data_IF_528836344854
#
_entry.id   IF_528836344854
#
_cell.length_a   1.000
_cell.length_b   1.000
_cell.length_c   1.000
_cell.angle_alpha   90.00
_cell.angle_beta   90.00
_cell.angle_gamma   90.00
#
_symmetry.space_group_name_H-M   'P 1'
#
loop_
_entity.id
_entity.type
_entity.pdbx_description
1 polymer ?
#
# COMPACT_ATOMS: atom_id res chain seq x y z
N UNK A 1 14.03 17.96 1.20
CA UNK A 1 13.53 17.62 -0.21
C UNK A 1 14.32 16.75 -0.23
N UNK A 2 13.61 15.31 0.03
CA UNK A 2 13.77 14.16 -0.67
C UNK A 2 12.41 13.60 -0.41
N UNK A 3 11.56 13.47 -1.02
CA UNK A 3 10.37 13.02 -1.11
C UNK A 3 10.03 11.98 -2.99
N UNK A 4 9.58 10.99 -2.75
CA UNK A 4 9.17 10.29 -3.85
C UNK A 4 10.25 9.40 -5.04
N UNK A 5 10.53 8.51 -4.52
CA UNK A 5 10.44 7.01 -5.49
C UNK A 5 11.01 5.79 -4.78
N UNK A 6 9.87 4.70 -4.17
CA UNK A 6 9.86 4.03 -4.06
C UNK A 6 8.28 3.47 -4.17
N UNK A 7 8.74 2.49 -5.30
CA UNK A 7 7.33 2.31 -6.11
C UNK A 7 7.65 0.84 -6.81
N UNK A 8 7.93 -0.20 -6.53
CA UNK A 8 7.28 -1.53 -7.11
C UNK A 8 9.03 -2.31 -7.06
N UNK A 9 9.72 -3.09 -6.46
CA UNK A 9 10.18 -4.35 -6.42
C UNK A 9 10.06 -5.06 -5.18
N UNK A 10 9.05 -6.35 -5.29
CA UNK A 10 8.74 -6.98 -4.16
C UNK A 10 9.79 -8.36 -4.61
N UNK A 11 10.50 -8.16 -4.18
CA UNK A 11 11.62 -9.41 -3.45
C UNK A 11 11.20 -9.50 -2.17
N UNK A 12 10.58 -10.65 -2.01
CA UNK A 12 10.23 -10.71 -0.32
C UNK A 12 11.07 -11.49 0.21
N UNK A 13 11.91 -11.04 0.65
CA UNK A 13 12.62 -11.27 2.45
C UNK A 13 11.20 -11.39 2.84
N UNK A 14 10.71 -11.85 3.05
CA UNK A 14 9.36 -12.45 4.68
C UNK A 14 10.66 -12.50 5.52
N UNK A 15 11.10 -11.67 6.25
CA UNK A 15 11.90 -11.95 7.72
C UNK A 15 11.08 -12.49 8.76
N UNK A 16 10.74 -13.69 9.36
CA UNK A 16 10.68 -13.55 10.42
C UNK A 16 11.43 -13.04 11.59
N UNK A 17 10.53 -12.68 13.05
CA UNK A 17 11.11 -11.46 13.46
C UNK A 17 12.47 -11.98 14.64
N UNK A 18 13.30 -12.04 14.13
CA UNK A 18 14.69 -11.88 14.58
C UNK A 18 15.79 -11.36 13.39
N UNK A 19 17.11 -10.88 13.63
CA UNK A 19 17.76 -9.94 12.89
C UNK A 19 17.28 -8.62 12.45
N UNK A 20 16.81 -7.48 13.78
CA UNK A 20 16.84 -6.40 13.22
C UNK A 20 18.27 -5.67 14.12
N UNK A 21 19.22 -5.85 13.93
CA UNK A 21 20.51 -5.33 14.56
C UNK A 21 21.94 -5.60 14.29
N UNK A 22 21.85 -5.56 12.35
CA UNK A 22 23.24 -5.70 11.78
C UNK A 22 23.22 -4.70 10.62
N UNK A 23 22.92 -3.92 10.68
CA UNK A 23 22.74 -2.87 9.88
C UNK A 23 23.46 -1.21 9.99
N UNK A 24 23.92 -1.49 10.84
CA UNK A 24 24.56 -0.30 11.68
C UNK A 24 26.21 0.34 11.61
N UNK A 25 26.56 -0.75 11.21
CA UNK A 25 28.17 -0.76 11.34
C UNK A 25 28.63 -1.08 10.05
N UNK A 26 28.37 -0.30 9.08
CA UNK A 26 29.21 -0.14 7.98
C UNK A 26 29.72 1.50 7.77
N UNK A 27 31.03 1.68 7.32
CA UNK A 27 31.49 3.19 6.81
C UNK A 27 31.29 3.24 5.69
N UNK A 28 31.31 4.42 5.55
CA UNK A 28 30.21 5.31 4.23
C UNK A 28 30.85 5.26 2.96
N UNK A 29 32.25 5.03 3.38
CA UNK A 29 32.94 5.47 2.24
C UNK A 29 33.06 3.86 1.01
N UNK A 30 32.66 2.25 1.84
CA UNK A 30 32.50 1.24 0.72
C UNK A 30 30.63 1.19 0.57
N UNK A 31 30.21 1.91 0.83
CA UNK A 31 28.85 2.00 0.58
C UNK A 31 28.64 2.94 -0.86
N UNK A 32 29.26 3.47 -1.47
CA UNK A 32 29.27 4.27 -2.61
C UNK A 32 29.44 2.96 -3.63
N UNK A 33 30.70 2.87 -4.33
CA UNK A 33 31.22 1.87 -5.08
C UNK A 33 30.25 0.43 -5.15
N UNK A 34 30.13 -0.32 -4.13
CA UNK A 34 29.09 -1.39 -4.44
C UNK A 34 27.15 -0.98 -4.86
N UNK A 35 27.08 0.02 -4.23
CA UNK A 35 25.40 0.67 -4.79
C UNK A 35 25.41 0.92 -5.76
N UNK A 36 26.44 1.79 -6.39
CA UNK A 36 26.64 2.22 -8.36
C UNK A 36 26.45 0.87 -8.84
N UNK A 37 27.41 -0.16 -8.47
CA UNK A 37 27.46 -1.33 -9.25
C UNK A 37 26.02 -2.44 -9.30
N UNK A 38 25.40 -2.17 -8.42
CA UNK A 38 24.44 -3.04 -8.17
C UNK A 38 23.01 -2.46 -8.76
N UNK A 39 22.74 -1.04 -8.39
CA UNK A 39 21.70 -0.32 -8.89
C UNK A 39 21.55 -0.09 -10.64
N UNK A 40 23.06 0.08 -11.49
CA UNK A 40 22.54 -0.60 -12.63
C UNK A 40 22.48 -1.37 -13.61
N UNK A 41 22.36 -2.77 -12.83
CA UNK A 41 22.28 -3.61 -13.63
C UNK A 41 20.60 -4.26 -13.01
N UNK A 42 19.89 -3.88 -12.08
CA UNK A 42 18.84 -4.40 -11.49
C UNK A 42 17.33 -2.86 -12.32
N UNK A 43 18.37 -1.96 -12.25
CA UNK A 43 17.79 -0.93 -12.53
C UNK A 43 17.49 -1.09 -14.37
N UNK A 44 17.77 -1.42 -15.28
CA UNK A 44 17.79 -1.83 -16.37
C UNK A 44 16.55 -2.70 -16.90
N UNK A 45 16.66 -3.81 -16.27
CA UNK A 45 15.84 -5.15 -16.10
C UNK A 45 14.27 -4.60 -15.86
N UNK A 46 14.31 -4.15 -14.67
CA UNK A 46 13.04 -3.64 -14.13
C UNK A 46 12.34 -2.57 -15.13
N UNK A 47 13.26 -1.82 -16.04
CA UNK A 47 12.58 -0.67 -16.60
C UNK A 47 12.09 -1.20 -17.91
N UNK A 48 12.92 -2.20 -18.37
CA UNK A 48 12.23 -3.30 -19.67
C UNK A 48 10.56 -3.75 -19.18
N UNK A 49 10.61 -4.73 -18.46
CA UNK A 49 9.79 -5.22 -17.62
C UNK A 49 8.48 -4.63 -17.55
N UNK A 50 8.81 -3.26 -16.83
CA UNK A 50 7.49 -2.08 -17.24
C UNK A 50 7.20 -1.38 -18.48
N UNK A 51 8.08 -1.37 -19.23
CA UNK A 51 7.57 -0.66 -20.07
C UNK A 51 6.27 -2.10 -21.32
N UNK A 52 6.89 -3.10 -21.03
CA UNK A 52 5.96 -4.09 -21.58
C UNK A 52 4.64 -4.20 -21.21
N UNK A 53 4.38 -3.98 -19.77
CA UNK A 53 2.72 -3.68 -19.10
C UNK A 53 2.66 -2.70 -19.57
N UNK A 54 2.67 -1.53 -19.48
CA UNK A 54 2.22 -0.33 -20.28
C UNK A 54 1.81 -0.34 -21.66
N UNK A 55 1.82 -1.43 -22.91
CA UNK A 55 1.26 -1.60 -23.51
C UNK A 55 -0.33 -2.24 -23.92
N UNK A 56 -0.65 -2.69 -23.01
CA UNK A 56 -1.57 -3.88 -22.76
C UNK A 56 -2.96 -3.63 -22.36
N UNK A 57 -3.22 -1.80 -21.78
CA UNK A 57 -4.76 -1.49 -21.78
C UNK A 57 -5.54 -0.44 -22.57
N UNK A 58 -6.66 -0.94 -23.46
CA UNK A 58 -7.37 -0.24 -24.68
C UNK A 58 -8.41 0.35 -23.12
N UNK A 59 -8.41 1.59 -24.05
CA UNK A 59 -9.62 2.90 -23.81
C UNK A 59 -10.76 2.96 -22.69
N UNK A 60 -11.04 3.79 -21.77
CA UNK A 60 -12.00 4.34 -21.71
C UNK A 60 -12.91 5.05 -22.32
N UNK A 61 -14.60 5.00 -22.81
CA UNK A 61 -15.54 5.05 -23.15
C UNK A 61 -16.29 6.51 -22.48
N UNK A 62 -16.55 7.90 -23.09
CA UNK A 62 -17.16 8.63 -22.14
C UNK A 62 -18.87 8.83 -22.52
N UNK A 63 -19.14 8.06 -20.74
CA UNK A 63 -21.26 8.10 -20.71
C UNK A 63 -21.02 9.27 -20.13
N UNK A 64 -21.08 10.02 -20.30
CA UNK A 64 -21.98 11.56 -19.39
C UNK A 64 -22.49 12.85 -20.03
N UNK A 65 -23.54 13.46 -19.67
CA UNK A 65 -24.37 14.61 -19.72
C UNK A 65 -23.68 15.55 -19.57
N UNK A 66 -22.63 15.79 -18.75
CA UNK A 66 -21.60 16.67 -18.36
C UNK A 66 -21.36 18.04 -19.45
N UNK A 67 -21.50 17.43 -21.04
CA UNK A 67 -21.09 18.29 -21.70
C UNK A 67 -22.27 19.09 -22.45
N UNK A 68 -23.34 19.46 -21.92
CA UNK A 68 -24.27 20.22 -22.36
C UNK A 68 -24.55 21.34 -21.57
N UNK A 69 -25.23 22.49 -21.95
CA UNK A 69 -25.78 23.62 -20.73
C UNK A 69 -26.71 23.97 -21.02
N UNK A 70 -27.23 22.56 -20.49
CA UNK A 70 -29.08 22.60 -20.82
C UNK A 70 -29.48 23.26 -19.82
N UNK A 71 -28.96 23.94 -18.41
CA UNK A 71 -29.19 24.78 -17.18
C UNK A 71 -29.56 26.29 -18.03
N UNK A 72 -29.66 26.74 -19.38
CA UNK A 72 -30.71 27.75 -20.60
C UNK A 72 -31.89 27.07 -20.69
N UNK A 73 -32.32 25.81 -20.02
CA UNK A 73 -33.36 24.93 -20.40
C UNK A 73 -33.96 25.11 -18.74
N UNK A 74 -33.52 25.24 -17.64
CA UNK A 74 -34.33 24.86 -16.66
C UNK A 74 -34.06 23.63 -16.17
N UNK A 75 -33.38 22.75 -16.80
CA UNK A 75 -33.13 21.43 -16.58
C UNK A 75 -31.83 21.21 -15.59
N UNK A 76 -32.23 20.22 -14.39
CA UNK A 76 -30.74 19.37 -13.81
C UNK A 76 -31.35 17.92 -13.99
N UNK A 77 -29.68 16.94 -13.61
CA UNK A 77 -29.80 15.65 -13.63
C UNK A 77 -30.94 15.48 -12.65
N UNK A 78 -31.60 14.38 -12.34
CA UNK A 78 -32.55 13.99 -11.73
C UNK A 78 -31.55 13.42 -9.90
N UNK A 79 -31.85 13.91 -8.63
CA UNK A 79 -30.71 13.54 -7.33
C UNK A 79 -30.75 11.35 -7.20
N UNK A 80 -31.79 10.87 -7.82
CA UNK A 80 -31.64 9.70 -7.59
C UNK A 80 -31.11 8.81 -9.22
N UNK A 81 -31.69 9.58 -10.57
CA UNK A 81 -30.52 9.06 -11.62
C UNK A 81 -30.45 10.21 -12.36
N UNK A 82 -28.73 10.29 -12.25
CA UNK A 82 -28.00 11.30 -12.82
C UNK A 82 -28.15 11.09 -14.19
N UNK A 83 -28.91 10.30 -15.21
CA UNK A 83 -28.81 10.18 -16.09
C UNK A 83 -30.73 10.59 -16.84
N UNK A 84 -31.26 10.74 -15.54
CA UNK A 84 -32.53 11.81 -15.94
C UNK A 84 -33.11 12.95 -15.90
N UNK A 85 -33.42 13.50 -16.67
CA UNK A 85 -33.61 14.85 -16.61
C UNK A 85 -34.53 15.44 -15.68
N UNK A 86 -34.66 16.68 -14.56
CA UNK A 86 -35.42 16.95 -14.18
C UNK A 86 -35.96 18.42 -14.38
N UNK A 87 -36.79 19.22 -14.35
CA UNK A 87 -37.09 20.40 -14.40
C UNK A 87 -37.15 20.87 -12.52
N UNK A 88 -36.07 22.14 -12.73
CA UNK A 88 -35.92 22.62 -11.58
C UNK A 88 -36.95 23.65 -11.15
N UNK A 89 -38.17 23.75 -11.67
CA UNK A 89 -39.20 24.74 -10.81
C UNK A 89 -39.81 24.11 -10.72
N UNK A 90 -40.58 23.11 -10.96
CA UNK A 90 -41.74 21.81 -10.18
C UNK A 90 -40.80 20.48 -9.70
N UNK A 91 -39.36 20.13 -9.90
CA UNK A 91 -38.96 19.00 -9.65
C UNK A 91 -39.59 17.93 -9.94
N UNK A 92 -39.87 17.89 -11.00
CA UNK A 92 -40.71 16.48 -12.01
C UNK A 92 -39.87 16.09 -13.03
N UNK A 93 -39.02 14.90 -13.01
CA UNK A 93 -38.39 14.29 -13.54
C UNK A 93 -38.90 14.10 -15.25
N UNK A 94 -38.62 14.36 -16.00
CA UNK A 94 -38.84 14.28 -17.66
C UNK A 94 -38.56 13.08 -18.49
N UNK A 95 -39.22 12.48 -19.39
CA UNK A 95 -38.32 11.56 -20.32
C UNK A 95 -37.26 11.84 -21.23
N UNK A 96 -36.60 11.07 -21.72
CA UNK A 96 -35.49 11.38 -22.28
C UNK A 96 -35.74 12.02 -23.25
N UNK A 97 -36.69 12.06 -24.13
CA UNK A 97 -37.27 12.15 -25.29
C UNK A 97 -37.92 13.24 -25.07
N UNK A 98 -37.67 14.28 -23.87
CA UNK A 98 -38.38 15.23 -23.64
C UNK A 98 -37.40 16.81 -24.17
N UNK A 99 -35.81 16.14 -23.98
CA UNK A 99 -34.71 16.81 -24.10
C UNK A 99 -34.77 17.54 -25.08
N UNK A 100 -35.45 17.76 -26.19
CA UNK A 100 -35.49 18.59 -27.38
C UNK A 100 -36.07 20.10 -26.58
N UNK A 101 -35.27 21.21 -27.63
CA UNK A 101 -35.69 22.25 -27.17
C UNK A 101 -36.94 22.84 -27.44
N UNK A 102 -37.43 22.19 -28.16
CA UNK A 102 -38.91 23.01 -28.40
C UNK A 102 -39.99 22.20 -27.56
N UNK A 103 -39.84 20.85 -27.04
CA UNK A 103 -40.41 20.30 -26.13
C UNK A 103 -40.43 21.20 -24.20
N UNK A 104 -38.91 21.19 -23.97
CA UNK A 104 -38.67 22.15 -23.10
C UNK A 104 -38.61 23.26 -23.24
N UNK A 105 -39.09 24.21 -24.01
CA UNK A 105 -39.66 24.86 -24.34
C UNK A 105 -41.45 25.59 -23.62
N UNK A 106 -41.64 24.43 -24.90
CA UNK A 106 -42.92 24.09 -24.12
C UNK A 106 -43.50 23.51 -23.05
N UNK A 107 -42.70 23.04 -21.90
CA UNK A 107 -43.25 22.63 -20.62
C UNK A 107 -42.92 24.01 -20.17
N UNK A 108 -42.29 25.33 -20.38
CA UNK A 108 -42.12 26.22 -19.91
C UNK A 108 -42.83 27.00 -19.63
N UNK A 109 -43.55 26.97 -21.17
CA UNK A 109 -44.98 27.81 -21.15
C UNK A 109 -46.25 27.22 -20.77
N UNK A 110 -46.18 25.51 -20.76
CA UNK A 110 -47.57 25.44 -20.01
C UNK A 110 -47.63 25.71 -18.79
N UNK A 111 -46.31 24.78 -18.21
CA UNK A 111 -46.45 24.39 -16.79
C UNK A 111 -45.96 25.72 -16.00
N UNK A 112 -45.13 26.39 -16.16
CA UNK A 112 -44.42 27.30 -15.80
C UNK A 112 -44.56 28.96 -16.26
N UNK A 113 -45.40 29.10 -16.95
CA UNK A 113 -45.79 30.85 -17.95
C UNK A 113 -45.18 31.92 -17.50
N UNK A 114 -45.47 32.35 -15.82
CA UNK A 114 -45.47 33.11 -15.40
C UNK A 114 -43.33 33.34 -15.68
N UNK A 115 -43.13 32.11 -15.21
CA UNK A 115 -41.00 32.29 -15.37
C UNK A 115 -40.47 32.06 -17.07
N UNK A 116 -41.35 31.94 -18.48
CA UNK A 116 -40.91 32.52 -19.24
C UNK A 116 -39.85 33.05 -19.98
N UNK A 117 -39.91 34.51 -18.92
CA UNK A 117 -39.18 35.94 -19.44
C UNK A 117 -38.04 35.95 -18.57
N UNK A 118 -37.62 34.86 -17.95
CA UNK A 118 -36.40 34.51 -17.10
C UNK A 118 -34.98 34.41 -17.79
N UNK A 119 -34.04 34.85 -17.34
CA UNK A 119 -33.00 35.03 -17.57
C UNK A 119 -31.84 33.71 -17.28
N UNK A 120 -30.55 33.48 -17.92
CA UNK A 120 -29.98 32.16 -17.44
C UNK A 120 -29.75 32.37 -15.73
N UNK A 121 -29.29 33.46 -15.12
CA UNK A 121 -28.91 34.04 -14.37
C UNK A 121 -29.74 33.51 -12.81
N UNK A 122 -31.11 33.91 -12.96
CA UNK A 122 -32.75 33.52 -12.47
C UNK A 122 -32.38 31.96 -12.11
N UNK A 123 -31.90 31.39 -13.52
CA UNK A 123 -31.89 30.05 -13.42
C UNK A 123 -30.68 29.45 -12.47
N UNK A 124 -29.77 29.37 -12.95
CA UNK A 124 -28.40 29.79 -11.88
C UNK A 124 -28.56 29.77 -10.36
N UNK A 125 -29.14 31.19 -10.31
CA UNK A 125 -28.94 31.46 -8.79
C UNK A 125 -30.36 30.44 -7.86
N UNK A 126 -31.28 30.20 -8.46
CA UNK A 126 -32.24 28.74 -8.06
C UNK A 126 -31.83 27.42 -8.27
N UNK A 127 -30.53 27.09 -9.18
CA UNK A 127 -30.02 26.07 -9.01
C UNK A 127 -29.29 26.03 -8.06
N UNK A 128 -28.43 26.82 -7.52
CA UNK A 128 -27.32 27.06 -6.46
C UNK A 128 -28.36 27.04 -5.00
N UNK A 129 -29.98 27.05 -4.94
CA UNK A 129 -30.37 27.29 -4.03
C UNK A 129 -31.09 26.10 -3.77
N UNK A 130 -31.22 24.91 -4.44
CA UNK A 130 -31.85 24.00 -4.80
C UNK A 130 -30.70 22.99 -4.55
N UNK A 131 -29.03 22.80 -4.95
CA UNK A 131 -28.29 22.67 -4.16
C UNK A 131 -27.48 22.67 -3.03
N UNK A 132 -28.28 23.75 -2.73
CA UNK A 132 -27.55 24.04 -0.73
C UNK A 132 -28.67 24.11 0.07
N UNK A 133 -29.92 23.26 -0.61
CA UNK A 133 -30.72 23.00 -0.26
C UNK A 133 -30.37 21.44 1.32
N UNK A 134 -30.57 21.73 2.20
CA UNK A 134 -30.20 20.38 3.49
C UNK A 134 -31.11 19.67 3.44
N UNK A 135 -31.12 18.71 2.59
CA UNK A 135 -31.49 17.45 2.43
C UNK A 135 -31.34 16.47 3.55
N UNK A 136 -32.35 15.12 4.35
CA UNK A 136 -31.59 13.99 4.89
C UNK A 136 -30.40 13.23 4.50
N UNK A 137 -30.69 13.08 2.97
CA UNK A 137 -29.39 12.04 2.49
C UNK A 137 -27.93 13.18 2.74
N UNK A 138 -28.12 14.70 2.51
CA UNK A 138 -26.71 15.06 2.81
C UNK A 138 -26.16 15.43 4.54
N UNK A 139 -27.43 15.31 5.25
CA UNK A 139 -26.73 14.89 6.64
C UNK A 139 -26.39 13.43 6.79
N UNK A 140 -26.94 13.20 5.81
CA UNK A 140 -26.50 11.25 6.52
C UNK A 140 -24.94 11.58 5.71
N UNK A 141 -24.86 11.90 4.81
CA UNK A 141 -23.38 11.34 4.21
C UNK A 141 -22.22 12.29 4.28
N UNK A 142 -22.34 13.91 5.04
CA UNK A 142 -21.89 14.62 5.84
C UNK A 142 -21.20 13.84 6.99
N UNK A 143 -22.36 13.14 7.67
CA UNK A 143 -21.96 12.65 9.00
C UNK A 143 -21.18 11.11 8.78
N UNK A 144 -21.39 10.40 7.99
CA UNK A 144 -21.07 9.00 7.29
C UNK A 144 -19.05 9.69 6.88
N UNK A 145 -18.94 11.05 6.13
CA UNK A 145 -17.63 11.44 5.25
C UNK A 145 -16.88 11.89 6.80
N UNK A 146 -17.19 12.39 7.81
CA UNK A 146 -16.69 12.75 8.92
C UNK A 146 -15.98 11.52 9.65
N UNK A 147 -17.05 10.56 9.92
CA UNK A 147 -16.55 9.19 10.77
C UNK A 147 -15.52 8.53 9.71
N UNK A 148 -15.61 8.46 8.30
CA UNK A 148 -14.71 7.65 7.33
C UNK A 148 -12.76 8.31 7.47
N UNK A 149 -13.46 9.91 8.02
CA UNK A 149 -11.71 10.63 7.88
C UNK A 149 -10.85 9.95 9.55
N UNK A 150 -12.13 9.80 10.31
CA UNK A 150 -11.46 9.50 11.82
C UNK A 150 -11.08 7.94 11.67
N UNK A 151 -12.06 7.13 11.16
CA UNK A 151 -10.91 6.03 10.81
C UNK A 151 -9.80 5.62 9.75
N UNK A 152 -10.02 6.65 8.82
CA UNK A 152 -8.80 6.54 8.10
C UNK A 152 -7.88 7.08 8.70
N UNK A 153 -7.81 8.04 9.45
CA UNK A 153 -6.90 8.87 10.63
C UNK A 153 -6.33 7.46 11.17
N UNK A 154 -7.06 6.75 12.12
CA UNK A 154 -7.22 5.92 12.92
C UNK A 154 -6.10 4.75 12.55
N UNK A 155 -6.07 4.23 11.09
CA UNK A 155 -5.16 3.20 10.57
C UNK A 155 -3.89 3.74 10.47
N UNK A 156 -4.12 5.01 9.91
CA UNK A 156 -2.56 6.14 9.37
C UNK A 156 -1.67 5.64 10.55
N UNK A 157 -2.18 5.81 12.07
CA UNK A 157 -1.49 6.80 13.14
C UNK A 157 -1.43 5.00 13.36
N UNK A 158 -2.13 4.08 13.35
CA UNK A 158 -1.59 2.72 13.49
C UNK A 158 -0.18 2.10 12.98
N UNK A 159 -0.31 2.73 11.46
CA UNK A 159 1.00 2.30 10.98
C UNK A 159 1.66 3.01 11.28
N UNK A 160 1.95 4.36 11.73
CA UNK A 160 3.07 5.18 12.23
C UNK A 160 3.38 4.49 13.40
N UNK A 161 3.10 4.16 13.96
CA UNK A 161 3.03 3.36 15.82
C UNK A 161 3.93 1.85 15.16
N UNK A 162 3.57 1.30 14.41
CA UNK A 162 3.53 -0.21 13.48
C UNK A 162 5.41 0.07 13.43
N UNK A 163 5.54 1.35 12.25
CA UNK A 163 6.46 1.74 11.69
C UNK A 163 7.93 1.88 12.48
N UNK A 164 7.57 2.78 13.66
CA UNK A 164 8.56 2.94 14.75
C UNK A 164 8.99 1.85 15.80
N UNK A 165 8.03 0.82 15.54
CA UNK A 165 7.99 -0.46 16.67
C UNK A 165 7.87 0.05 18.21
N UNK A 166 6.87 1.36 18.28
CA UNK A 166 6.10 1.79 19.55
C UNK A 166 5.30 0.64 20.45
N UNK A 167 5.12 0.90 21.90
CA UNK A 167 3.55 0.05 22.02
C UNK A 167 2.36 0.51 21.77
N UNK A 168 1.49 0.12 21.50
CA UNK A 168 0.31 0.33 20.71
C UNK A 168 -0.60 0.96 22.02
N UNK A 169 -0.12 1.40 23.76
CA UNK A 169 -0.56 2.36 24.69
C UNK A 169 0.27 3.64 24.15
N UNK A 170 0.61 3.70 23.08
CA UNK A 170 1.16 4.90 22.82
C UNK A 170 0.55 5.80 22.46
N UNK A 171 -0.89 5.23 21.60
CA UNK A 171 -2.05 5.97 21.28
C UNK A 171 -2.92 6.79 22.58
N UNK A 172 -3.21 5.99 23.11
CA UNK A 172 -4.14 6.99 24.45
C UNK A 172 -3.33 7.55 25.53
N UNK A 173 -1.87 7.09 25.67
CA UNK A 173 -0.71 7.91 26.67
C UNK A 173 -0.02 8.84 26.32
N UNK A 174 -0.31 9.09 24.84
CA UNK A 174 0.81 10.22 24.42
C UNK A 174 0.02 11.14 22.95
N UNK A 175 -0.62 10.61 22.24
CA UNK A 175 -0.89 10.63 20.92
C UNK A 175 -2.05 11.24 20.89
N UNK A 176 -3.24 11.00 21.73
CA UNK A 176 -4.37 11.54 22.01
C UNK A 176 -4.53 12.93 22.53
N UNK A 177 -3.57 12.59 23.77
CA UNK A 177 -3.18 13.88 24.87
C UNK A 177 -2.40 15.01 24.14
N UNK A 178 -1.80 14.63 23.00
CA UNK A 178 -1.24 15.76 21.95
C UNK A 178 -1.60 16.63 21.18
N UNK A 179 -2.45 15.47 20.45
CA UNK A 179 -3.59 15.91 19.43
C UNK A 179 -4.54 16.70 20.38
N UNK A 180 -5.09 16.73 21.56
CA UNK A 180 -6.28 17.52 22.68
C UNK A 180 -5.43 19.01 23.00
N UNK A 181 -4.45 18.77 23.29
CA UNK A 181 -3.71 19.96 23.09
C UNK A 181 -3.81 20.95 21.89
N UNK A 182 -3.32 20.63 20.73
CA UNK A 182 -3.57 21.23 19.61
C UNK A 182 -4.29 21.79 19.52
N UNK A 183 -5.56 20.84 19.75
CA UNK A 183 -6.81 21.16 18.90
C UNK A 183 -7.09 22.51 20.47
N UNK A 184 -6.91 22.43 20.62
CA UNK A 184 -7.62 23.26 22.26
C UNK A 184 -6.68 24.71 21.96
N UNK A 185 -5.45 24.81 22.27
CA UNK A 185 -4.21 25.62 21.89
C UNK A 185 -4.29 26.30 20.57
N UNK A 186 -3.73 25.58 19.73
CA UNK A 186 -3.86 26.05 17.88
C UNK A 186 -4.90 26.47 17.43
N UNK A 187 -6.04 25.44 17.52
CA UNK A 187 -6.97 25.40 16.75
C UNK A 187 -8.36 26.08 17.20
N UNK A 188 -8.33 26.29 18.65
CA UNK A 188 -9.30 26.74 19.51
C UNK A 188 -11.06 26.29 19.17
N UNK A 189 -10.46 25.19 19.06
CA UNK A 189 -11.76 24.05 18.79
C UNK A 189 -11.88 23.12 19.74
N UNK A 190 -13.37 22.46 20.08
CA UNK A 190 -13.34 21.42 21.40
C UNK A 190 -13.19 20.15 20.72
N UNK A 191 -12.12 19.42 21.48
CA UNK A 191 -11.48 18.48 20.99
C UNK A 191 -11.98 17.27 21.16
N UNK A 192 -13.14 17.19 22.15
CA UNK A 192 -13.88 15.98 22.28
C UNK A 192 -14.78 15.45 21.56
N UNK A 193 -15.12 16.00 20.17
CA UNK A 193 -16.06 15.43 19.11
C UNK A 193 -15.16 14.49 18.06
N UNK A 194 -13.74 15.01 18.06
CA UNK A 194 -12.48 14.92 17.12
C UNK A 194 -12.08 13.72 17.84
N UNK A 195 -11.38 13.76 18.99
CA UNK A 195 -10.96 12.86 19.77
C UNK A 195 -11.80 10.81 19.88
N UNK A 196 -12.67 11.85 20.06
CA UNK A 196 -14.12 9.74 19.96
C UNK A 196 -14.38 9.40 18.54
N UNK A 197 -14.04 10.30 17.91
CA UNK A 197 -14.05 9.80 15.94
C UNK A 197 -11.96 9.46 16.07
N UNK A 198 -11.41 9.03 16.45
CA UNK A 198 -10.56 8.49 16.37
C UNK A 198 -9.51 7.31 17.40
N UNK A 199 -10.44 6.39 17.81
CA UNK A 199 -10.33 5.46 18.72
C UNK A 199 -8.80 5.20 18.76
N UNK A 200 -7.72 5.52 19.61
CA UNK A 200 -6.64 5.12 19.88
C UNK A 200 -6.30 3.95 20.72
N UNK A 201 -7.07 3.22 21.53
CA UNK A 201 -6.97 2.57 22.50
C UNK A 201 -6.05 1.22 22.44
N UNK A 202 -5.00 0.66 23.49
CA UNK A 202 -3.89 -0.55 22.97
C UNK A 202 -4.86 -1.40 21.95
N UNK A 203 -6.09 -1.91 22.53
CA UNK A 203 -7.04 -2.61 21.65
C UNK A 203 -7.33 -2.67 20.54
N UNK A 204 -7.46 -1.23 20.25
CA UNK A 204 -7.64 -0.82 18.75
C UNK A 204 -6.80 -0.38 17.63
N UNK A 205 -5.71 -0.38 18.32
CA UNK A 205 -4.31 -0.06 17.68
C UNK A 205 -3.44 -1.32 17.68
N UNK A 206 -4.13 -2.38 18.38
CA UNK A 206 -3.61 -3.74 17.76
C UNK A 206 -4.60 -4.39 16.89
N UNK A 207 -5.46 -4.10 16.46
CA UNK A 207 -6.75 -4.77 15.62
C UNK A 207 -6.62 -3.71 14.72
N UNK A 208 -6.28 -2.69 14.16
CA UNK A 208 -5.74 -1.99 13.32
C UNK A 208 -4.65 -2.32 12.29
N UNK A 209 -3.66 -3.22 13.71
CA UNK A 209 -2.17 -3.51 12.72
C UNK A 209 -2.54 -4.92 12.12
N UNK A 210 -3.51 -5.67 12.67
CA UNK A 210 -3.55 -6.97 12.56
C UNK A 210 -4.63 -6.92 11.25
N UNK A 211 -5.75 -5.86 11.01
CA UNK A 211 -6.16 -6.12 9.96
C UNK A 211 -5.88 -5.80 8.87
N UNK A 212 -4.61 -4.65 9.02
CA UNK A 212 -4.07 -4.36 7.66
C UNK A 212 -2.76 -5.27 7.24
N UNK A 213 -1.88 -6.12 8.34
CA UNK A 213 -1.42 -7.23 8.50
C UNK A 213 -1.93 -8.24 7.37
N UNK A 214 -3.12 -8.50 7.43
CA UNK A 214 -4.34 -9.44 7.24
C UNK A 214 -4.50 -9.09 5.84
N UNK A 215 -5.08 -7.70 5.40
CA UNK A 215 -4.99 -7.44 4.20
C UNK A 215 -3.73 -7.47 3.18
N UNK A 216 -2.64 -7.00 3.48
CA UNK A 216 -1.11 -7.26 2.92
C UNK A 216 -0.99 -8.82 2.61
N UNK A 217 -1.48 -9.50 4.07
CA UNK A 217 -0.97 -11.27 3.68
C UNK A 217 -1.79 -11.53 2.18
N UNK A 218 -3.30 -11.21 2.57
CA UNK A 218 -4.09 -11.74 1.66
C UNK A 218 -3.56 -11.41 -0.07
N UNK A 219 -3.48 -10.20 -0.48
CA UNK A 219 -3.06 -9.40 -1.21
C UNK A 219 -1.64 -10.78 -1.82
N UNK A 220 -0.59 -10.57 -0.90
CA UNK A 220 0.48 -11.30 -1.13
C UNK A 220 0.08 -13.09 -1.51
N UNK A 221 -1.09 -13.86 -0.67
CA UNK A 221 -0.98 -14.99 -1.14
C UNK A 221 -1.64 -14.90 -2.59
N UNK A 222 -2.94 -14.07 -2.98
CA UNK A 222 -3.50 -13.83 -4.36
C UNK A 222 -2.67 -13.54 -5.21
N UNK A 223 -1.59 -12.81 -4.74
CA UNK A 223 -0.37 -12.40 -5.71
C UNK A 223 0.58 -13.92 -5.72
N UNK A 224 1.48 -14.77 -4.77
CA UNK A 224 1.71 -15.80 -5.35
C UNK A 224 1.28 -16.65 -5.56
N UNK A 225 -0.37 -17.21 -5.86
CA UNK A 225 -0.84 -18.35 -6.42
C UNK A 225 -1.12 -17.80 -7.80
N UNK A 226 -0.67 -16.58 -8.49
CA UNK A 226 -1.14 -16.29 -9.96
C UNK A 226 0.65 -15.75 -10.65
N UNK A 227 1.45 -15.75 -9.76
CA UNK A 227 2.93 -15.32 -10.30
C UNK A 227 4.21 -16.48 -9.66
N UNK A 228 4.95 -16.45 -11.10
CA UNK A 228 6.28 -17.15 -11.24
C UNK A 228 7.34 -16.14 -9.64
N UNK A 229 7.80 -16.82 -8.93
CA UNK A 229 8.61 -16.27 -8.16
C UNK A 229 10.12 -17.06 -7.54
N UNK A 230 10.66 -16.03 -6.88
CA UNK A 230 12.13 -16.44 -6.59
C UNK A 230 12.14 -16.33 -5.11
N UNK A 231 12.84 -16.97 -3.93
CA UNK A 231 12.60 -17.10 -2.44
C UNK A 231 14.08 -17.46 -2.23
N UNK A 232 14.74 -16.52 -1.27
CA UNK A 232 16.02 -16.34 -0.47
C UNK A 232 15.55 -17.20 0.33
N UNK A 233 16.44 -18.18 1.36
CA UNK A 233 16.25 -18.77 2.47
C UNK A 233 17.47 -18.79 3.44
N UNK A 234 17.68 -18.50 4.65
CA UNK A 234 18.17 -18.42 5.32
C UNK A 234 18.83 -19.47 6.38
N UNK A 235 19.85 -19.58 6.62
CA UNK A 235 20.22 -20.96 7.71
C UNK A 235 19.14 -21.40 9.03
N UNK A 236 18.56 -22.49 8.96
CA UNK A 236 17.84 -22.59 9.96
C UNK A 236 18.46 -23.43 11.23
N UNK A 237 18.50 -22.81 12.15
CA UNK A 237 19.48 -23.92 13.27
C UNK A 237 18.48 -24.50 14.11
N UNK A 238 17.70 -24.96 13.09
CA UNK A 238 16.89 -26.68 13.64
C UNK A 238 17.39 -27.30 13.79
N UNK A 239 17.55 -28.21 14.37
CA UNK A 239 18.50 -29.92 13.91
C UNK A 239 17.70 -30.96 13.08
N UNK A 240 16.26 -30.63 12.91
CA UNK A 240 15.52 -31.43 12.04
C UNK A 240 15.35 -30.94 10.82
N UNK A 241 16.22 -31.11 10.03
CA UNK A 241 15.19 -30.30 8.46
C UNK A 241 14.29 -31.07 8.14
N UNK A 242 13.62 -31.99 8.50
CA UNK A 242 11.89 -32.54 8.21
C UNK A 242 11.34 -31.80 8.47
N UNK A 243 11.03 -30.91 10.27
CA UNK A 243 10.19 -30.64 10.41
C UNK A 243 10.04 -29.31 9.93
N UNK A 244 11.14 -28.73 8.85
CA UNK A 244 11.20 -27.62 8.35
C UNK A 244 10.32 -27.79 7.18
N UNK A 245 10.80 -29.00 6.67
CA UNK A 245 10.19 -29.41 5.12
C UNK A 245 8.74 -29.46 5.35
N UNK A 246 8.47 -30.28 7.01
CA UNK A 246 6.76 -30.37 7.12
C UNK A 246 6.23 -28.78 6.98
N UNK A 247 6.87 -28.57 7.85
CA UNK A 247 6.11 -26.81 7.79
C UNK A 247 5.98 -26.03 6.65
N UNK A 248 7.20 -25.53 5.48
CA UNK A 248 7.18 -24.96 4.12
C UNK A 248 5.95 -26.11 3.73
N UNK A 249 5.88 -27.20 2.93
CA UNK A 249 5.24 -27.71 2.36
C UNK A 249 3.75 -27.77 3.10
N UNK A 250 3.40 -27.66 4.45
CA UNK A 250 1.82 -27.26 4.81
C UNK A 250 1.59 -25.83 4.97
N UNK A 251 2.33 -24.84 4.79
CA UNK A 251 1.90 -23.45 4.68
C UNK A 251 1.76 -23.09 3.28
N UNK A 252 2.66 -23.84 2.54
CA UNK A 252 1.97 -23.56 1.18
C UNK A 252 0.74 -23.98 0.60
N UNK A 253 0.38 -25.32 0.89
CA UNK A 253 -0.59 -26.13 0.69
C UNK A 253 -1.79 -25.47 1.50
N UNK A 254 -1.59 -24.78 2.91
CA UNK A 254 -2.87 -24.39 3.60
C UNK A 254 -2.93 -22.77 2.47
N UNK A 255 -1.86 -22.23 2.23
CA UNK A 255 -2.45 -20.66 1.58
C UNK A 255 -2.62 -20.77 0.32
N UNK A 256 -2.71 -22.38 -0.02
CA UNK A 256 -3.04 -22.57 -1.63
C UNK A 256 -2.11 -21.65 -2.73
N UNK A 257 -0.73 -21.96 -2.38
CA UNK A 257 0.41 -21.15 -3.75
C UNK A 257 0.74 -22.76 -4.00
N UNK A 258 0.42 -22.59 -4.95
CA UNK A 258 1.22 -23.60 -5.86
C UNK A 258 3.06 -23.90 -6.08
N UNK A 259 3.68 -24.51 -5.13
CA UNK A 259 4.97 -24.85 -5.60
C UNK A 259 5.80 -24.87 -6.93
N UNK A 260 4.63 -25.13 -8.15
CA UNK A 260 5.48 -25.17 -9.35
C UNK A 260 5.76 -23.17 -9.99
N UNK A 261 5.10 -22.79 -8.99
CA UNK A 261 4.97 -20.89 -9.29
C UNK A 261 6.68 -20.87 -8.94
N UNK A 262 7.42 -21.50 -7.88
CA UNK A 262 8.73 -21.22 -7.70
C UNK A 262 9.69 -21.61 -8.74
N UNK A 263 10.41 -20.20 -8.91
CA UNK A 263 11.08 -20.67 -10.59
C UNK A 263 12.74 -20.65 -9.74
N UNK A 264 12.77 -20.26 -8.56
CA UNK A 264 14.43 -20.37 -7.84
C UNK A 264 14.30 -19.86 -6.37
N UNK A 265 14.90 -20.92 -5.89
CA UNK A 265 15.75 -20.59 -4.45
C UNK A 265 16.89 -20.28 -4.15
N UNK A 266 17.22 -19.37 -3.41
CA UNK A 266 18.42 -18.80 -3.17
C UNK A 266 18.40 -19.49 -1.32
N UNK A 267 20.02 -19.58 -1.50
CA UNK A 267 20.39 -20.47 -0.02
C UNK A 267 21.71 -20.20 0.41
N UNK A 268 22.20 -20.12 1.80
CA UNK A 268 23.60 -20.15 1.99
C UNK A 268 24.53 -21.17 1.70
N UNK A 269 23.81 -22.31 1.33
CA UNK A 269 24.69 -23.43 0.92
C UNK A 269 25.22 -23.88 2.34
N UNK A 270 24.68 -23.86 3.35
CA UNK A 270 24.91 -24.81 4.60
C UNK A 270 24.16 -26.14 3.93
N UNK A 271 24.64 -27.17 4.82
CA UNK A 271 24.45 -28.71 4.17
C UNK A 271 23.28 -29.24 4.35
N UNK A 272 22.82 -28.28 5.34
CA UNK A 272 21.20 -28.23 5.84
C UNK A 272 19.62 -28.04 4.41
N UNK A 273 20.56 -26.74 4.09
CA UNK A 273 19.67 -26.30 2.84
C UNK A 273 19.91 -27.31 1.39
N UNK A 274 21.59 -27.45 0.93
CA UNK A 274 22.26 -27.75 -0.21
C UNK A 274 22.33 -28.96 -0.44
N UNK A 275 22.01 -30.72 1.00
CA UNK A 275 22.64 -31.60 1.09
C UNK A 275 21.79 -32.67 0.07
N UNK A 276 22.85 -33.23 -0.36
CA UNK A 276 22.60 -34.09 -1.75
C UNK A 276 21.31 -34.90 -1.56
N UNK A 277 21.06 -35.61 0.09
CA UNK A 277 20.24 -36.65 0.08
C UNK A 277 18.87 -36.13 1.13
N UNK A 278 19.77 -35.43 1.67
CA UNK A 278 19.05 -34.98 3.26
C UNK A 278 19.14 -32.98 3.35
N UNK A 279 18.93 -32.93 2.75
CA UNK A 279 18.61 -30.78 2.17
C UNK A 279 17.17 -30.56 1.85
N UNK A 280 17.27 -29.33 1.83
CA UNK A 280 15.80 -28.62 1.43
C UNK A 280 15.95 -28.66 0.63
N UNK A 281 16.96 -27.98 0.02
CA UNK A 281 16.75 -28.12 -2.47
C UNK A 281 16.58 -29.50 -2.57
N UNK A 282 17.20 -30.59 -1.98
CA UNK A 282 16.99 -31.87 -2.57
C UNK A 282 15.04 -32.59 -2.54
N UNK A 283 14.59 -32.21 -1.32
CA UNK A 283 13.39 -32.10 -1.41
C UNK A 283 12.65 -31.12 -2.25
N UNK A 284 12.91 -30.26 -2.33
CA UNK A 284 12.21 -29.27 -3.28
C UNK A 284 12.29 -29.60 -4.76
N UNK A 285 13.39 -30.56 -5.50
CA UNK A 285 13.64 -30.76 -6.15
C UNK A 285 12.61 -32.04 -6.65
N UNK A 286 12.31 -32.49 -6.12
CA UNK A 286 11.16 -33.69 -5.97
C UNK A 286 9.98 -32.97 -5.95
N UNK A 287 9.35 -31.95 -5.67
CA UNK A 287 8.10 -31.18 -5.77
C UNK A 287 8.03 -30.41 -6.70
N UNK A 288 9.36 -29.58 -6.95
CA UNK A 288 9.53 -28.75 -8.30
C UNK A 288 10.59 -29.05 -8.96
N UNK A 289 11.01 -30.34 -9.91
CA UNK A 289 12.02 -30.87 -10.62
C UNK A 289 12.78 -29.54 -11.27
N UNK A 290 12.47 -28.51 -11.85
CA UNK A 290 12.66 -27.21 -12.54
C UNK A 290 12.65 -26.01 -11.72
N UNK A 291 13.08 -26.05 -10.40
CA UNK A 291 13.51 -25.13 -9.67
C UNK A 291 14.94 -25.14 -9.39
N UNK A 292 15.53 -23.55 -10.01
CA UNK A 292 16.71 -23.27 -9.75
C UNK A 292 17.00 -23.04 -8.62
N UNK A 293 18.75 -24.02 -8.14
CA UNK A 293 18.81 -23.42 -6.65
C UNK A 293 20.35 -22.90 -6.98
N UNK A 294 20.57 -21.77 -5.93
CA UNK A 294 21.12 -20.62 -6.16
C UNK A 294 22.25 -20.61 -5.16
N UNK A 295 23.11 -20.39 -5.14
CA UNK A 295 24.08 -19.63 -3.58
C UNK A 295 24.43 -18.88 -3.43
N UNK A 296 24.16 -18.28 -2.25
CA UNK A 296 23.77 -16.27 -1.86
C UNK A 296 25.06 -16.11 -1.97
N UNK A 297 25.05 -14.97 -3.00
CA UNK A 297 25.92 -13.85 -3.47
C UNK A 297 26.85 -13.37 -2.50
N UNK A 298 26.06 -12.84 -1.38
CA UNK A 298 26.94 -12.64 0.10
C UNK A 298 27.34 -13.08 0.87
N UNK A 299 27.13 -14.68 0.73
CA UNK A 299 27.60 -16.00 1.74
C UNK A 299 28.92 -15.95 1.10
N UNK A 300 28.69 -16.31 -0.95
CA UNK A 300 30.13 -16.18 -1.24
C UNK A 300 31.33 -15.44 -1.19
N UNK A 301 30.41 -14.03 -1.16
CA UNK A 301 31.65 -13.18 -0.86
C UNK A 301 32.25 -13.29 0.53
N UNK A 302 31.55 -13.78 1.71
CA UNK A 302 31.75 -13.73 2.89
C UNK A 302 32.95 -15.02 2.77
N UNK A 303 32.75 -16.43 2.17
CA UNK A 303 33.59 -17.20 2.07
C UNK A 303 34.54 -16.74 1.48
N UNK A 304 34.88 -15.83 0.49
CA UNK A 304 35.99 -15.36 -0.66
C UNK A 304 36.92 -14.64 0.54
N UNK A 305 36.19 -13.51 1.12
CA UNK A 305 36.45 -12.82 2.42
C UNK A 305 37.28 -13.43 3.60
N UNK A 306 37.16 -14.83 4.06
CA UNK A 306 37.79 -15.93 4.52
C UNK A 306 38.77 -16.27 4.09
N UNK A 307 39.28 -16.52 2.85
CA UNK A 307 40.40 -17.26 2.25
C UNK A 307 40.83 -15.79 1.61
N UNK A 308 41.18 -14.68 2.06
CA UNK A 308 42.08 -14.02 1.60
C UNK A 308 43.39 -13.95 1.57
N UNK A 309 44.70 -13.80 1.22
CA UNK A 309 45.91 -13.85 1.23
C UNK A 309 46.72 -13.21 2.83
N UNK A 310 47.58 -14.32 3.45
CA UNK A 310 48.15 -13.96 4.64
C UNK A 310 48.02 -12.25 5.02
N UNK A 311 48.91 -11.65 4.03
CA UNK A 311 49.50 -9.91 3.89
C UNK A 311 47.89 -9.29 4.35
N UNK A 312 46.80 -9.65 3.41
CA UNK A 312 45.37 -9.09 3.41
C UNK A 312 44.32 -9.42 4.50
N UNK A 313 44.89 -10.61 5.04
CA UNK A 313 44.06 -11.16 6.00
C UNK A 313 44.74 -10.34 7.45
N UNK A 314 45.88 -10.24 7.69
CA UNK A 314 46.74 -9.42 8.54
C UNK A 314 46.41 -7.93 8.33
N UNK A 315 46.29 -6.95 7.55
CA UNK A 315 45.93 -6.14 7.42
C UNK A 315 44.23 -6.05 7.43
N UNK A 316 43.77 -6.57 7.60
CA UNK A 316 42.20 -6.76 8.40
C UNK A 316 42.18 -6.66 9.20
N UNK A 317 42.60 -7.82 10.05
CA UNK A 317 43.00 -7.85 11.32
C UNK A 317 43.37 -6.59 12.27
N UNK A 318 44.28 -5.63 12.23
CA UNK A 318 44.55 -4.51 12.33
C UNK A 318 43.10 -3.63 12.34
N UNK A 319 42.43 -3.84 11.00
CA UNK A 319 41.50 -2.70 11.11
C UNK A 319 40.28 -2.90 11.95
N UNK A 320 40.31 -4.42 12.13
CA UNK A 320 39.18 -5.14 12.91
C UNK A 320 39.72 -4.76 14.33
N UNK A 321 40.68 -4.45 14.69
CA UNK A 321 41.11 -4.34 16.16
C UNK A 321 40.82 -3.30 16.58
N UNK A 322 41.09 -2.28 15.41
CA UNK A 322 41.09 -0.93 15.42
C UNK A 322 39.36 -0.24 15.98
N UNK A 323 38.76 -1.02 14.93
CA UNK A 323 37.23 -0.34 14.94
C UNK A 323 36.93 -1.24 16.44
N UNK A 324 37.12 -2.24 17.03
CA UNK A 324 37.08 -2.86 18.35
C UNK A 324 37.17 -2.32 19.16
N UNK A 325 38.33 -1.46 19.37
CA UNK A 325 39.16 -0.89 20.36
C UNK A 325 37.79 0.32 20.28
N UNK A 326 37.69 1.50 19.36
CA UNK A 326 36.76 2.67 18.94
C UNK A 326 35.52 2.04 19.76
N UNK A 327 34.76 0.78 19.24
CA UNK A 327 33.56 0.91 19.74
C UNK A 327 33.42 0.05 21.30
N UNK A 328 34.41 -0.48 21.87
CA UNK A 328 34.74 -0.46 23.74
C UNK A 328 34.81 1.08 24.04
N UNK A 329 35.57 1.88 23.26
CA UNK A 329 35.47 3.20 23.72
C UNK A 329 34.34 4.14 23.66
N UNK A 330 33.22 3.92 22.66
CA UNK A 330 31.84 4.92 22.90
C UNK A 330 30.46 3.93 23.25
N UNK A 331 30.47 2.44 23.77
CA UNK A 331 29.86 1.45 24.70
C UNK A 331 30.28 1.04 25.70
#
# INVERSE_FOLDING_TARGET
MKHVRRSWTVVMSVKMPYIVERERLVPNNLRKNLKEYLDSTVHNFVREFTLTLKRLTPHEVPSSLDGVDYLKFFIIPSLPDKQSPMCLLCNKVLGNDAMKPSKLQDHLRRCHPDKTEKDLKYFQTLKDKFQNRLTLDRMFASTSQRNDDGLRATYNISLLIAKSGKPHTIGEKLILPAVEEVLKTVLHKPASDIIKRIPLSNNTVERRIDEMSSDIESFLYNYLQTTHFSKQLDESTLPDIAALLLAYDYYFIEKAIPLSNMISVATDGAPAMVGRYRGFISYLKQNVSGVLAIHCVIHRQHLVAKNLSVRLHESLHLVIDAVNRIRKAYI
#
